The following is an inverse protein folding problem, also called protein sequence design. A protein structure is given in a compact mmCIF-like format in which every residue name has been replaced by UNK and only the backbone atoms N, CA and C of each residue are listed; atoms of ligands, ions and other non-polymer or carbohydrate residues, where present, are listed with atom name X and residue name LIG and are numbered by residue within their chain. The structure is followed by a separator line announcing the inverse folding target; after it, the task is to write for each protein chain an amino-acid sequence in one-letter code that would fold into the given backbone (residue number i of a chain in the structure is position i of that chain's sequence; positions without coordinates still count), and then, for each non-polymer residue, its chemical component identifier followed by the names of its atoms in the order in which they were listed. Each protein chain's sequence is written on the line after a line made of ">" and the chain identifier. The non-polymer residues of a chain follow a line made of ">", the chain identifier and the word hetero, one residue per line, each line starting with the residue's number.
data_IF_299928134302
#
_entry.id   IF_299928134302
#
_cell.length_a   1.000
_cell.length_b   1.000
_cell.length_c   1.000
_cell.angle_alpha   90.00
_cell.angle_beta   90.00
_cell.angle_gamma   90.00
#
_symmetry.space_group_name_H-M   'P 1'
#
loop_
_entity.id
_entity.type
_entity.pdbx_description
1 polymer ?
#
# COMPACT_ATOMS: atom_id res chain seq x y z
N UNK A 1 23.04 48.87 6.94
CA UNK A 1 22.17 47.47 6.12
C UNK A 1 22.50 46.81 5.72
N UNK A 2 22.75 45.51 5.82
CA UNK A 2 23.26 44.10 4.92
C UNK A 2 22.16 43.92 3.32
N UNK A 3 22.90 44.57 2.43
CA UNK A 3 22.44 43.52 0.91
C UNK A 3 22.43 42.73 1.26
N UNK A 4 21.05 42.24 1.10
CA UNK A 4 20.98 40.22 0.97
C UNK A 4 20.73 40.10 -0.54
N UNK A 5 22.17 39.55 -1.00
CA UNK A 5 22.70 39.45 -2.41
C UNK A 5 21.37 38.44 -3.18
N UNK A 6 20.99 38.69 -4.42
CA UNK A 6 19.74 37.90 -4.77
C UNK A 6 19.84 36.61 -4.97
N UNK A 7 21.17 36.16 -5.43
CA UNK A 7 21.15 34.56 -5.16
C UNK A 7 21.09 34.80 -3.53
N UNK A 8 21.45 35.01 -2.79
CA UNK A 8 20.94 34.34 -1.55
C UNK A 8 19.58 34.13 -1.10
N UNK A 9 19.39 35.64 -1.56
CA UNK A 9 17.54 35.52 -1.85
C UNK A 9 16.81 34.49 -2.38
N UNK A 10 16.96 34.18 -3.25
CA UNK A 10 16.70 32.63 -4.38
C UNK A 10 17.10 32.04 -4.02
N UNK A 11 18.04 31.51 -2.95
CA UNK A 11 17.92 30.19 -2.24
C UNK A 11 17.42 30.02 -0.70
N UNK A 12 17.28 31.50 -0.41
CA UNK A 12 16.52 30.98 0.88
C UNK A 12 14.82 30.85 -0.07
N UNK A 13 14.47 31.91 -0.88
CA UNK A 13 12.99 31.63 -1.12
C UNK A 13 12.79 29.78 -1.54
N UNK A 14 14.45 29.51 -2.23
CA UNK A 14 13.93 27.71 -2.53
C UNK A 14 13.93 27.19 -1.76
N UNK A 15 14.24 27.07 -1.05
CA UNK A 15 14.70 26.26 1.11
C UNK A 15 13.09 26.25 1.09
N UNK A 16 12.92 27.64 1.05
CA UNK A 16 11.03 27.91 1.83
C UNK A 16 10.08 27.16 1.14
N UNK A 17 9.93 26.43 0.02
CA UNK A 17 9.32 26.16 -1.22
C UNK A 17 9.70 24.42 -1.20
N UNK A 18 10.63 24.48 -0.97
CA UNK A 18 11.17 22.65 -0.99
C UNK A 18 9.74 21.55 -0.32
N UNK A 19 9.66 20.99 -0.52
CA UNK A 19 8.36 19.66 0.04
C UNK A 19 8.94 18.98 1.32
N UNK A 20 8.74 19.16 2.31
CA UNK A 20 9.64 17.89 3.00
C UNK A 20 8.74 16.70 3.51
N UNK A 21 9.29 15.90 2.27
CA UNK A 21 8.23 14.36 2.04
C UNK A 21 9.56 13.37 2.65
N UNK A 22 8.90 12.52 3.51
CA UNK A 22 9.43 11.80 4.83
C UNK A 22 9.28 10.75 3.93
N UNK A 23 10.19 10.08 4.18
CA UNK A 23 10.41 8.45 3.61
C UNK A 23 10.98 7.61 4.56
N UNK A 24 11.53 6.29 4.22
CA UNK A 24 12.24 4.99 5.08
C UNK A 24 13.24 5.96 5.92
N UNK A 25 13.78 5.75 6.67
CA UNK A 25 14.97 6.62 7.03
C UNK A 25 15.10 7.94 7.72
N UNK A 26 13.60 8.44 7.11
CA UNK A 26 13.55 10.04 8.21
C UNK A 26 13.42 9.82 9.17
N UNK A 27 14.21 10.65 9.93
CA UNK A 27 14.03 10.95 11.30
C UNK A 27 13.03 12.52 11.57
N UNK A 28 11.90 11.91 12.70
CA UNK A 28 10.97 12.79 12.89
C UNK A 28 11.84 13.87 13.92
N UNK A 29 11.51 15.23 13.36
CA UNK A 29 12.03 16.57 14.40
C UNK A 29 11.51 16.70 15.64
N UNK A 30 10.39 15.59 16.15
CA UNK A 30 10.19 15.99 17.33
C UNK A 30 10.96 15.91 18.80
N UNK A 31 10.99 16.06 19.60
CA UNK A 31 11.23 16.19 21.08
C UNK A 31 11.31 14.28 21.67
N UNK A 32 9.46 14.60 21.96
CA UNK A 32 9.79 12.89 22.18
C UNK A 32 10.05 11.89 21.35
N UNK A 33 10.07 10.94 22.43
CA UNK A 33 10.67 9.22 21.75
C UNK A 33 9.75 8.64 20.47
N UNK A 34 10.16 7.93 19.68
CA UNK A 34 9.16 7.04 18.99
C UNK A 34 8.95 5.71 19.09
N UNK A 35 8.00 5.29 18.76
CA UNK A 35 7.64 3.85 19.19
C UNK A 35 8.24 2.71 18.03
N UNK A 36 8.79 3.42 16.98
CA UNK A 36 9.34 2.87 15.47
C UNK A 36 10.62 3.16 15.38
N UNK A 37 11.84 2.64 14.99
CA UNK A 37 13.11 2.76 14.58
C UNK A 37 13.29 3.15 13.16
N UNK A 38 13.44 4.42 12.67
CA UNK A 38 13.50 4.97 11.59
C UNK A 38 14.56 4.52 10.87
N UNK A 39 15.43 3.88 11.09
CA UNK A 39 16.44 3.41 10.49
C UNK A 39 16.41 1.47 9.79
N UNK A 40 15.11 1.43 10.84
CA UNK A 40 15.18 -0.56 10.87
C UNK A 40 13.77 -0.95 10.82
N UNK A 41 12.61 -0.09 10.96
CA UNK A 41 11.24 -0.20 10.73
C UNK A 41 10.36 -0.04 9.44
N UNK A 42 10.28 -0.47 8.24
CA UNK A 42 9.65 0.04 7.12
C UNK A 42 8.26 0.66 7.63
N UNK A 43 8.46 1.29 8.07
CA UNK A 43 7.41 2.44 8.57
C UNK A 43 7.54 4.09 8.10
N UNK A 44 6.88 4.39 7.78
CA UNK A 44 7.63 6.13 7.36
C UNK A 44 7.36 6.91 8.49
N UNK A 45 7.94 7.76 9.40
CA UNK A 45 8.04 8.16 10.26
C UNK A 45 7.95 10.02 9.95
N UNK A 46 6.27 10.06 10.77
CA UNK A 46 5.67 11.81 10.12
C UNK A 46 5.84 12.50 11.15
N UNK A 47 5.81 13.62 11.01
CA UNK A 47 5.67 14.93 11.78
C UNK A 47 4.77 16.45 11.26
N UNK A 48 4.55 16.94 11.91
CA UNK A 48 4.14 18.75 11.52
C UNK A 48 4.58 19.08 10.27
N UNK A 49 5.87 18.79 9.96
CA UNK A 49 6.40 19.52 8.98
C UNK A 49 6.80 18.51 7.52
N UNK A 50 6.69 17.25 7.66
CA UNK A 50 6.47 16.41 6.53
C UNK A 50 5.11 16.05 6.35
N UNK A 51 3.97 15.53 7.40
CA UNK A 51 3.08 14.80 6.97
C UNK A 51 2.05 15.60 5.88
N UNK A 52 1.53 16.87 5.40
CA UNK A 52 0.82 17.40 4.93
C UNK A 52 1.46 16.85 3.09
N UNK A 53 2.80 17.30 2.81
CA UNK A 53 3.82 16.78 2.02
C UNK A 53 3.74 15.48 1.67
N UNK A 54 3.84 14.62 2.70
CA UNK A 54 4.16 13.13 2.27
C UNK A 54 2.59 12.47 2.12
N UNK A 55 1.53 12.85 2.55
CA UNK A 55 0.33 12.45 2.37
C UNK A 55 -0.75 13.00 1.49
N UNK A 56 -0.67 14.43 1.39
CA UNK A 56 -1.31 15.24 0.62
C UNK A 56 -0.92 15.73 -0.73
N UNK A 57 0.64 15.86 -0.84
CA UNK A 57 1.63 16.55 -1.45
C UNK A 57 1.19 15.94 -2.69
N UNK A 58 0.90 17.28 -3.49
CA UNK A 58 0.36 17.28 -5.28
C UNK A 58 2.13 17.09 -5.97
N UNK A 59 2.96 17.31 -5.58
CA UNK A 59 4.04 17.82 -6.18
C UNK A 59 5.61 16.35 -6.26
N UNK A 60 4.78 14.91 -5.78
CA UNK A 60 5.82 14.28 -5.45
C UNK A 60 5.61 13.26 -6.59
N UNK A 61 6.62 12.79 -7.32
CA UNK A 61 6.72 12.32 -9.24
C UNK A 61 6.13 10.83 -8.59
N UNK A 62 6.07 10.18 -7.57
CA UNK A 62 5.49 8.87 -7.30
C UNK A 62 4.40 9.27 -5.99
N UNK A 63 3.35 8.95 -6.50
CA UNK A 63 1.99 9.18 -5.62
C UNK A 63 1.89 7.43 -5.20
N UNK A 64 1.52 7.27 -3.49
CA UNK A 64 0.69 6.18 -3.65
C UNK A 64 -0.26 6.00 -2.36
N UNK A 65 -0.63 5.18 -2.39
CA UNK A 65 -1.62 5.51 -1.19
C UNK A 65 -1.03 5.30 0.36
N UNK A 66 -1.49 5.83 1.75
CA UNK A 66 -0.66 5.26 3.11
C UNK A 66 -1.83 4.71 4.32
N UNK A 67 -1.22 3.79 4.84
CA UNK A 67 -1.55 3.92 5.88
C UNK A 67 -1.20 4.55 7.47
N UNK A 68 -1.81 4.93 7.57
CA UNK A 68 -1.07 5.99 9.16
C UNK A 68 -1.56 5.55 10.35
N UNK A 69 -0.58 5.28 11.42
CA UNK A 69 -1.16 5.28 12.34
C UNK A 69 -0.82 6.84 13.31
N UNK A 70 -1.92 7.19 13.83
CA UNK A 70 -1.93 8.10 15.04
C UNK A 70 -1.42 7.38 16.30
N UNK A 71 -0.43 7.68 16.66
CA UNK A 71 -0.46 7.17 18.21
C UNK A 71 0.40 8.14 19.50
N UNK A 72 0.68 7.77 20.68
CA UNK A 72 1.30 8.44 21.66
C UNK A 72 2.18 7.75 22.27
N UNK A 73 3.64 7.85 22.51
CA UNK A 73 4.85 7.19 23.27
C UNK A 73 3.98 6.49 24.55
N UNK A 74 3.52 7.49 25.37
CA UNK A 74 3.35 7.18 26.47
C UNK A 74 2.11 6.48 26.88
N UNK A 75 1.48 5.96 25.76
CA UNK A 75 0.18 5.18 25.97
C UNK A 75 0.37 3.85 25.99
N UNK A 76 -0.14 3.09 26.85
CA UNK A 76 -0.23 1.45 27.12
C UNK A 76 -0.97 1.01 25.72
N UNK A 77 -1.85 1.16 25.50
CA UNK A 77 -2.59 0.43 24.28
C UNK A 77 -1.49 0.80 23.23
N UNK A 78 -0.76 2.03 22.23
CA UNK A 78 0.25 2.32 21.46
C UNK A 78 1.44 1.38 21.85
N UNK A 79 1.95 1.08 23.02
CA UNK A 79 2.98 0.79 23.21
C UNK A 79 2.76 -0.87 23.14
N UNK A 80 1.86 -1.37 23.33
CA UNK A 80 1.45 -2.91 23.12
C UNK A 80 1.16 -2.91 21.85
N UNK A 81 0.41 -2.07 20.87
CA UNK A 81 0.18 -1.99 19.27
C UNK A 81 1.30 -2.45 18.44
N UNK A 82 2.53 -1.59 19.11
CA UNK A 82 3.95 -0.86 18.23
C UNK A 82 4.22 -2.11 17.49
N UNK A 83 4.87 -3.21 18.38
CA UNK A 83 5.12 -4.49 17.53
C UNK A 83 4.58 -5.40 16.82
N UNK A 84 2.61 -5.12 16.57
CA UNK A 84 1.96 -5.90 15.69
C UNK A 84 1.77 -5.11 14.31
N UNK A 85 2.30 -3.33 14.41
CA UNK A 85 1.90 -2.49 13.71
C UNK A 85 3.56 -2.84 12.85
N UNK A 86 4.30 -3.11 13.73
CA UNK A 86 5.96 -3.22 13.06
C UNK A 86 5.73 -4.29 12.08
N UNK A 87 5.48 -5.53 12.78
CA UNK A 87 5.36 -6.93 12.02
C UNK A 87 4.21 -6.86 10.71
N UNK A 88 3.57 -6.59 10.15
CA UNK A 88 2.39 -5.85 9.59
C UNK A 88 3.09 -5.17 8.27
N UNK A 89 4.05 -3.83 8.46
CA UNK A 89 4.72 -2.79 7.71
C UNK A 89 6.03 -4.01 7.35
N UNK A 90 6.28 -4.90 7.85
CA UNK A 90 7.37 -6.11 7.02
C UNK A 90 6.56 -6.76 6.14
N UNK A 91 6.08 -7.30 6.52
CA UNK A 91 4.55 -8.10 5.97
C UNK A 91 4.13 -7.25 4.60
N UNK A 92 3.55 -6.36 4.66
CA UNK A 92 3.35 -5.59 3.38
C UNK A 92 4.65 -4.74 2.60
N UNK A 93 5.67 -4.70 3.38
CA UNK A 93 6.98 -3.94 2.78
C UNK A 93 7.09 -4.15 0.86
N UNK A 94 6.45 -4.85 0.45
CA UNK A 94 7.07 -5.17 -0.87
C UNK A 94 5.62 -4.33 -1.77
N UNK A 95 4.48 -3.96 -1.25
CA UNK A 95 3.86 -3.55 -1.50
C UNK A 95 3.64 -1.78 -1.59
N UNK A 96 5.16 -1.23 -1.85
CA UNK A 96 5.24 0.37 -1.54
C UNK A 96 4.90 1.42 -2.74
N UNK A 97 4.89 0.12 -3.85
CA UNK A 97 4.32 1.05 -5.53
C UNK A 97 2.66 1.60 -5.19
N UNK A 98 2.16 0.95 -4.11
CA UNK A 98 0.72 0.64 -4.53
C UNK A 98 0.41 1.76 -2.75
N UNK A 99 0.48 1.09 -2.00
CA UNK A 99 0.40 1.35 -0.27
C UNK A 99 1.49 2.02 0.51
N UNK A 100 2.09 2.41 0.89
CA UNK A 100 2.96 3.00 1.70
C UNK A 100 2.64 2.77 3.71
N UNK A 101 3.41 2.82 4.72
CA UNK A 101 2.68 2.40 5.92
C UNK A 101 3.58 3.31 6.47
N UNK A 102 2.83 4.30 7.54
CA UNK A 102 3.34 5.71 7.58
C UNK A 102 2.69 5.68 9.68
N UNK A 103 3.27 6.54 10.47
CA UNK A 103 3.33 6.80 11.63
C UNK A 103 3.41 8.05 11.96
N UNK A 104 2.75 8.91 13.09
CA UNK A 104 3.03 9.99 13.72
C UNK A 104 2.37 10.09 15.06
N UNK A 105 3.87 10.56 15.93
CA UNK A 105 3.73 10.69 17.72
C UNK A 105 2.64 12.40 18.15
N UNK A 106 1.37 11.65 18.20
CA UNK A 106 0.55 12.92 18.59
C UNK A 106 0.60 13.00 20.08
N UNK A 107 1.76 12.55 20.59
CA UNK A 107 2.14 12.90 22.01
C UNK A 107 2.95 13.60 22.02
N UNK A 108 3.71 13.93 20.78
CA UNK A 108 4.99 15.31 20.29
C UNK A 108 3.92 16.48 20.30
N UNK A 109 4.33 17.91 21.16
CA UNK A 109 3.75 19.00 20.60
C UNK A 109 4.02 19.73 19.64
N UNK A 110 5.14 19.38 18.64
CA UNK A 110 5.30 19.34 17.68
C UNK A 110 3.86 19.05 16.53
N UNK A 111 3.76 17.90 16.52
CA UNK A 111 2.65 17.37 16.10
C UNK A 111 1.05 17.18 16.23
N UNK A 112 0.50 18.07 17.73
CA UNK A 112 -0.38 18.53 18.02
C UNK A 112 -1.71 19.04 16.98
N UNK A 113 -1.38 20.18 16.03
CA UNK A 113 -2.10 20.83 15.01
C UNK A 113 -2.74 20.06 14.32
N UNK A 114 -1.23 19.04 13.73
CA UNK A 114 -1.51 17.85 12.57
C UNK A 114 -2.49 16.65 12.65
N UNK A 115 -2.30 16.42 14.44
CA UNK A 115 -3.44 15.26 15.07
C UNK A 115 -4.53 15.79 15.43
N UNK A 116 -4.60 16.64 15.88
CA UNK A 116 -5.93 17.57 16.24
C UNK A 116 -6.63 17.96 14.12
N UNK A 117 -6.16 18.47 13.30
CA UNK A 117 -6.42 18.62 12.37
C UNK A 117 -7.32 17.27 11.64
N UNK A 118 -5.90 16.24 11.41
CA UNK A 118 -6.63 14.79 11.11
C UNK A 118 -7.95 14.18 12.17
N UNK A 119 -8.46 14.87 12.98
CA UNK A 119 -9.19 14.78 13.69
C UNK A 119 -9.13 13.35 14.46
N UNK A 120 -8.21 12.97 15.38
CA UNK A 120 -7.35 12.33 16.18
C UNK A 120 -8.01 12.42 17.74
N UNK A 121 -8.91 11.28 17.93
CA UNK A 121 -9.71 11.35 19.63
C UNK A 121 -9.10 10.66 20.59
N UNK A 122 -8.40 9.37 19.76
CA UNK A 122 -8.10 8.30 20.49
C UNK A 122 -6.67 7.41 20.32
N UNK A 123 -6.25 6.83 21.02
CA UNK A 123 -5.13 6.28 20.44
C UNK A 123 -4.80 4.53 20.77
N UNK A 124 -3.98 3.73 19.75
CA UNK A 124 -3.83 4.01 18.47
C UNK A 124 -5.31 4.32 17.74
N UNK A 125 -5.23 5.38 16.84
CA UNK A 125 -6.08 5.67 15.47
C UNK A 125 -5.41 5.58 14.02
N UNK A 126 -6.25 4.18 13.66
CA UNK A 126 -5.51 4.16 11.97
C UNK A 126 -6.45 4.57 11.23
N UNK A 127 -5.65 5.57 10.08
CA UNK A 127 -6.07 5.96 8.76
C UNK A 127 -5.59 5.01 7.68
N UNK A 128 -6.73 5.50 6.39
CA UNK A 128 -5.78 4.81 4.90
C UNK A 128 -6.14 6.42 4.15
N UNK A 129 -5.14 7.08 3.90
CA UNK A 129 -5.48 7.71 2.88
C UNK A 129 -5.14 7.30 1.24
N UNK A 130 -6.40 7.55 0.49
CA UNK A 130 -5.81 7.02 -1.04
C UNK A 130 -5.07 7.79 -1.30
N UNK A 131 -4.25 7.14 -2.28
CA UNK A 131 -3.60 8.13 -3.43
C UNK A 131 -4.77 9.50 -4.04
N UNK A 132 -3.62 10.78 -3.76
CA UNK A 132 -3.60 11.99 -4.22
C UNK A 132 -5.38 12.42 -3.29
N UNK A 133 -5.04 11.55 -2.02
CA UNK A 133 -5.86 12.67 -0.65
C UNK A 133 -5.41 13.93 -0.59
N UNK A 134 -5.95 14.77 -0.32
CA UNK A 134 -6.10 16.02 -0.49
C UNK A 134 -6.01 16.91 0.95
N UNK A 135 -6.66 16.62 2.29
CA UNK A 135 -6.99 16.30 3.54
C UNK A 135 -7.51 15.50 4.34
N UNK A 136 -7.68 15.61 5.14
CA UNK A 136 -8.32 14.65 6.48
C UNK A 136 -9.48 14.03 5.69
N UNK A 137 -10.52 14.44 5.41
CA UNK A 137 -11.91 14.36 4.70
C UNK A 137 -11.44 13.13 3.97
N UNK A 138 -10.71 12.78 3.10
CA UNK A 138 -9.92 11.96 2.26
C UNK A 138 -10.03 10.72 3.32
N UNK A 139 -8.98 10.66 4.42
CA UNK A 139 -8.50 9.80 5.42
C UNK A 139 -9.93 8.77 5.88
N UNK A 140 -9.90 7.57 5.80
CA UNK A 140 -10.46 6.72 5.62
C UNK A 140 -10.35 6.04 7.38
N UNK A 141 -10.87 5.87 8.72
CA UNK A 141 -10.71 5.07 9.11
C UNK A 141 -10.88 3.99 9.39
N UNK A 142 -9.65 3.16 9.69
CA UNK A 142 -9.66 1.61 10.01
C UNK A 142 -9.55 0.94 11.21
N UNK A 143 -10.48 -0.16 11.33
CA UNK A 143 -10.83 -0.60 12.55
C UNK A 143 -9.12 -1.46 13.35
N UNK A 144 -9.17 -1.39 14.70
CA UNK A 144 -8.02 -1.85 15.23
C UNK A 144 -8.19 -3.12 15.18
N UNK A 145 -7.01 -4.07 14.42
CA UNK A 145 -7.15 -5.56 14.93
C UNK A 145 -6.12 -6.39 15.31
N UNK A 146 -6.08 -6.92 16.83
CA UNK A 146 -4.96 -7.81 17.26
C UNK A 146 -4.31 -8.73 16.25
N UNK A 147 -4.37 -8.59 14.94
CA UNK A 147 -3.89 -9.98 13.80
C UNK A 147 -2.81 -9.31 12.35
N UNK A 148 -1.97 -10.03 12.49
CA UNK A 148 -1.46 -8.85 11.24
C UNK A 148 -2.28 -9.56 9.96
N UNK A 149 -2.70 -10.54 9.82
CA UNK A 149 -3.65 -11.31 9.03
C UNK A 149 -5.07 -10.58 8.36
N UNK A 150 -5.37 -10.26 9.66
CA UNK A 150 -6.58 -9.21 9.27
C UNK A 150 -6.04 -7.65 9.29
N UNK A 151 -5.43 -7.20 10.05
CA UNK A 151 -4.79 -5.96 8.67
C UNK A 151 -4.39 -5.97 7.81
N UNK A 152 -3.90 -7.10 7.19
CA UNK A 152 -3.39 -7.16 5.87
C UNK A 152 -4.74 -7.12 5.07
N UNK A 153 -5.51 -7.99 5.46
CA UNK A 153 -7.26 -8.45 4.47
C UNK A 153 -7.64 -6.82 4.70
N UNK A 154 -8.02 -6.52 5.56
CA UNK A 154 -8.59 -4.93 5.58
C UNK A 154 -7.46 -3.69 4.81
N UNK A 155 -6.42 -3.80 4.66
CA UNK A 155 -5.72 -2.94 3.77
C UNK A 155 -5.70 -3.40 2.40
N UNK A 156 -5.73 -4.43 2.38
CA UNK A 156 -5.75 -5.09 1.04
C UNK A 156 -7.82 -4.71 0.17
N UNK A 157 -8.25 -4.89 1.57
CA UNK A 157 -9.90 -3.97 0.99
C UNK A 157 -9.83 -2.90 0.92
N UNK A 158 -9.16 -1.77 1.59
CA UNK A 158 -9.02 -0.88 1.33
C UNK A 158 -8.39 -0.04 -0.23
N UNK A 159 -7.34 -0.86 -0.85
CA UNK A 159 -6.31 -0.82 -1.95
C UNK A 159 -7.74 -1.35 -3.11
N UNK A 160 -8.24 -2.23 -2.87
CA UNK A 160 -9.13 -2.89 -4.12
C UNK A 160 -10.36 -2.06 -4.09
N UNK A 161 -10.73 -1.70 -2.88
CA UNK A 161 -11.99 -0.69 -3.19
C UNK A 161 -11.52 0.75 -3.81
N UNK A 162 -10.04 1.25 -3.39
CA UNK A 162 -9.83 2.85 -4.39
C UNK A 162 -9.51 2.01 -5.95
N UNK A 163 -8.95 1.21 -6.23
CA UNK A 163 -8.88 0.84 -7.37
C UNK A 163 -10.37 0.50 -8.31
N UNK A 164 -11.30 -0.26 -7.87
CA UNK A 164 -12.37 -0.05 -8.03
C UNK A 164 -12.96 1.10 -8.44
N UNK A 165 -12.67 2.59 -8.58
CA UNK A 165 -13.51 3.44 -8.14
C UNK A 165 -12.44 4.18 -9.51
N UNK A 166 -11.24 4.18 -9.50
CA UNK A 166 -9.98 5.21 -10.00
C UNK A 166 -9.27 4.40 -11.22
N UNK A 167 -8.78 3.09 -11.30
CA UNK A 167 -8.32 2.24 -11.94
C UNK A 167 -7.03 2.71 -12.64
N UNK A 168 -6.15 2.78 -11.64
CA UNK A 168 -4.75 3.65 -12.01
C UNK A 168 -3.96 2.82 -12.41
N UNK A 169 -3.54 3.84 -14.20
CA UNK A 169 -2.95 3.20 -15.13
C UNK A 169 -1.27 2.21 -14.43
N UNK A 170 -0.88 2.87 -13.34
CA UNK A 170 0.39 2.20 -12.99
C UNK A 170 0.37 1.24 -11.46
N UNK A 171 -1.19 0.85 -11.14
CA UNK A 171 -0.96 0.04 -9.97
C UNK A 171 -1.72 -1.29 -11.45
N UNK A 172 -1.47 -2.06 -10.30
CA UNK A 172 -1.84 -3.75 -10.64
C UNK A 172 -3.22 -3.87 -11.05
N UNK A 173 -3.37 -5.16 -11.89
CA UNK A 173 -4.88 -5.56 -12.36
C UNK A 173 -5.27 -6.33 -11.56
N UNK A 174 -6.18 -5.88 -10.64
CA UNK A 174 -7.55 -6.90 -9.67
C UNK A 174 -8.16 -7.57 -10.03
N UNK A 175 -8.43 -7.56 -11.64
CA UNK A 175 -9.75 -7.92 -12.12
C UNK A 175 -9.78 -8.90 -12.94
N UNK A 176 -10.67 -10.12 -12.10
CA UNK A 176 -11.26 -11.57 -12.87
C UNK A 176 -10.74 -11.78 -14.05
N UNK A 177 -10.08 -12.66 -14.43
CA UNK A 177 -9.91 -13.66 -15.84
C UNK A 177 -11.71 -13.52 -15.89
N UNK A 178 -11.81 -13.06 -17.39
CA UNK A 178 -13.13 -12.80 -18.01
C UNK A 178 -12.92 -14.30 -18.78
N UNK A 179 -14.26 -14.81 -18.99
CA UNK A 179 -14.48 -15.89 -19.57
C UNK A 179 -13.87 -16.50 -21.12
N UNK A 180 -13.57 -16.88 -21.45
CA UNK A 180 -12.19 -17.44 -22.46
C UNK A 180 -13.03 -18.42 -23.48
N UNK A 181 -12.66 -17.88 -24.68
CA UNK A 181 -13.28 -18.93 -25.58
C UNK A 181 -11.76 -19.84 -26.04
N UNK A 182 -10.93 -19.29 -25.97
CA UNK A 182 -9.54 -20.03 -26.51
C UNK A 182 -8.13 -20.12 -25.72
N UNK A 183 -7.50 -20.55 -25.35
CA UNK A 183 -5.82 -20.53 -24.58
C UNK A 183 -5.15 -19.35 -24.69
N UNK A 184 -5.60 -18.93 -25.90
CA UNK A 184 -4.12 -18.07 -26.29
C UNK A 184 -5.15 -16.44 -25.34
N UNK A 185 -6.31 -16.60 -25.25
CA UNK A 185 -6.80 -15.37 -24.59
C UNK A 185 -6.58 -15.08 -22.77
N UNK A 186 -5.70 -16.42 -22.46
CA UNK A 186 -5.22 -16.25 -21.31
C UNK A 186 -4.37 -15.20 -21.04
N UNK A 187 -3.66 -14.90 -22.19
CA UNK A 187 -2.56 -13.75 -22.35
C UNK A 187 -3.15 -12.53 -22.70
N UNK A 188 -4.29 -12.10 -22.70
CA UNK A 188 -4.81 -11.12 -23.62
C UNK A 188 -4.59 -9.50 -22.07
N UNK A 189 -4.56 -8.90 -23.31
CA UNK A 189 -4.21 -7.55 -22.27
C UNK A 189 -2.72 -7.96 -21.04
N UNK A 190 -1.91 -8.67 -21.26
CA UNK A 190 -0.25 -8.99 -21.08
C UNK A 190 0.72 -8.80 -22.05
N UNK A 191 1.80 -8.01 -21.69
CA UNK A 191 2.72 -7.35 -22.22
C UNK A 191 3.47 -8.39 -22.98
N UNK A 192 3.76 -8.82 -24.38
CA UNK A 192 4.52 -9.83 -24.89
C UNK A 192 5.84 -10.15 -24.52
N UNK A 193 6.38 -8.95 -23.75
CA UNK A 193 7.72 -9.60 -22.95
C UNK A 193 7.71 -10.40 -21.63
N UNK A 194 6.78 -10.46 -21.27
CA UNK A 194 5.80 -11.51 -20.29
C UNK A 194 5.60 -12.56 -20.64
N UNK A 195 5.88 -13.80 -20.63
CA UNK A 195 5.87 -15.22 -21.12
C UNK A 195 5.24 -15.97 -19.76
N UNK A 196 4.66 -15.29 -18.63
CA UNK A 196 4.69 -16.26 -17.56
C UNK A 196 3.08 -15.66 -16.99
N UNK A 197 1.95 -16.20 -16.83
CA UNK A 197 1.04 -15.70 -16.15
C UNK A 197 0.35 -16.82 -14.99
N UNK A 198 0.13 -16.54 -13.97
CA UNK A 198 -0.23 -17.17 -13.08
C UNK A 198 -1.69 -17.00 -12.63
N UNK A 199 -2.34 -18.12 -12.57
CA UNK A 199 -4.44 -17.49 -12.57
C UNK A 199 -4.27 -18.32 -11.11
N UNK A 200 -4.78 -17.56 -10.05
CA UNK A 200 -5.20 -18.32 -8.77
C UNK A 200 -6.95 -18.54 -8.81
N UNK A 201 -7.26 -19.31 -8.78
CA UNK A 201 -8.58 -20.30 -8.66
C UNK A 201 -9.17 -19.60 -7.15
N UNK A 202 -10.05 -19.20 -6.95
CA UNK A 202 -10.28 -19.20 -5.23
C UNK A 202 -12.12 -19.15 -6.12
N UNK A 203 -13.06 -19.41 -4.62
CA UNK A 203 -14.51 -20.15 -4.75
C UNK A 203 -15.33 -18.84 -4.78
N UNK A 204 -14.60 -18.18 -3.15
CA UNK A 204 -15.48 -16.81 -2.69
C UNK A 204 -14.99 -15.48 -3.52
N UNK A 205 -15.94 -15.20 -3.79
CA UNK A 205 -15.47 -13.85 -3.81
C UNK A 205 -15.05 -13.05 -3.47
N UNK A 206 -15.20 -13.03 -1.76
CA UNK A 206 -14.71 -11.93 -1.29
C UNK A 206 -13.09 -12.43 -0.76
N UNK A 207 -12.56 -13.71 -1.39
CA UNK A 207 -11.52 -13.65 -1.12
C UNK A 207 -10.03 -12.98 -1.60
N UNK A 208 -8.98 -12.73 -0.59
CA UNK A 208 -8.17 -11.58 -1.04
C UNK A 208 -6.62 -12.52 -1.30
N UNK A 209 -6.65 -13.83 -1.30
CA UNK A 209 -5.42 -14.34 -2.06
C UNK A 209 -4.78 -14.23 -3.32
N UNK A 210 -5.60 -14.16 -4.04
CA UNK A 210 -4.78 -13.69 -5.29
C UNK A 210 -4.69 -12.06 -5.55
N UNK A 211 -5.54 -10.88 -4.69
CA UNK A 211 -4.94 -10.02 -4.45
C UNK A 211 -3.77 -9.53 -3.51
N UNK A 212 -3.42 -10.53 -2.57
CA UNK A 212 -2.69 -10.10 -1.65
C UNK A 212 -1.06 -10.56 -2.14
N UNK A 213 -1.31 -11.48 -3.21
CA UNK A 213 -0.11 -12.33 -4.25
C UNK A 213 0.10 -11.25 -5.56
N UNK A 214 -0.91 -10.67 -5.78
CA UNK A 214 -0.39 -9.52 -7.01
C UNK A 214 0.51 -8.58 -6.29
N UNK A 215 -0.31 -7.58 -5.24
CA UNK A 215 0.85 -6.97 -4.16
C UNK A 215 2.44 -7.60 -3.83
N UNK A 216 1.96 -8.92 -3.32
CA UNK A 216 3.32 -9.44 -2.88
C UNK A 216 4.84 -9.23 -3.91
N UNK A 217 4.36 -9.49 -5.19
CA UNK A 217 4.99 -10.11 -6.38
C UNK A 217 5.31 -9.10 -7.39
N UNK A 218 4.99 -7.59 -6.84
CA UNK A 218 4.86 -6.48 -7.42
C UNK A 218 6.45 -6.17 -8.15
N UNK A 219 7.48 -6.75 -7.25
CA UNK A 219 8.83 -6.29 -7.95
C UNK A 219 8.96 -7.05 -9.27
N UNK A 220 8.24 -8.28 -9.42
CA UNK A 220 8.08 -9.13 -10.37
C UNK A 220 7.31 -8.51 -11.87
N UNK A 221 6.61 -7.43 -11.70
CA UNK A 221 5.63 -7.60 -12.24
C UNK A 221 5.75 -7.26 -13.85
N UNK A 222 7.12 -6.88 -14.40
CA UNK A 222 7.80 -6.88 -15.26
C UNK A 222 8.31 -8.24 -15.99
N UNK A 223 7.27 -9.55 -15.03
CA UNK A 223 8.18 -10.59 -15.27
C UNK A 223 6.95 -11.63 -15.48
N UNK A 224 5.92 -11.71 -14.59
CA UNK A 224 5.00 -12.32 -14.32
C UNK A 224 3.34 -11.69 -14.45
N UNK A 225 2.70 -11.90 -15.20
CA UNK A 225 1.63 -11.46 -14.70
C UNK A 225 0.74 -12.67 -13.73
N UNK A 226 -0.34 -11.69 -12.90
CA UNK A 226 -1.23 -12.82 -11.77
C UNK A 226 -2.42 -12.12 -11.98
N UNK A 227 -3.30 -13.32 -12.23
CA UNK A 227 -4.88 -12.83 -12.25
C UNK A 227 -5.60 -13.22 -11.32
N UNK A 228 -6.54 -13.36 -10.64
CA UNK A 228 -7.62 -13.92 -10.29
C UNK A 228 -8.46 -14.73 -10.80
N UNK A 229 -8.88 -15.80 -11.16
CA UNK A 229 -10.15 -16.72 -11.33
C UNK A 229 -10.79 -17.32 -10.43
N UNK A 230 -12.22 -16.73 -11.12
CA UNK A 230 -13.34 -17.70 -10.15
C UNK A 230 -13.83 -19.11 -10.55
N UNK A 231 -14.33 -19.48 -9.72
CA UNK A 231 -14.95 -20.98 -9.54
C UNK A 231 -16.15 -20.56 -10.32
N UNK A 232 -16.51 -21.57 -11.42
CA UNK A 232 -16.97 -21.62 -12.38
C UNK A 232 -16.80 -20.64 -13.86
N UNK A 233 -15.55 -20.24 -13.94
CA UNK A 233 -14.77 -20.36 -14.88
C UNK A 233 -14.73 -21.50 -15.99
N UNK A 234 -14.96 -21.35 -17.20
CA UNK A 234 -14.57 -22.62 -18.36
C UNK A 234 -13.23 -23.48 -17.53
N UNK A 235 -11.67 -22.45 -17.16
CA UNK A 235 -10.93 -23.26 -16.82
C UNK A 235 -10.93 -24.27 -15.60
N UNK A 236 -11.87 -23.97 -14.95
CA UNK A 236 -12.10 -24.44 -13.93
C UNK A 236 -12.16 -26.01 -14.08
N UNK A 237 -13.34 -26.16 -14.92
CA UNK A 237 -13.69 -27.69 -15.84
C UNK A 237 -12.26 -28.35 -16.35
N UNK A 238 -12.00 -27.36 -17.50
CA UNK A 238 -10.72 -27.93 -18.20
C UNK A 238 -9.52 -28.28 -17.40
N UNK A 239 -9.21 -27.66 -16.06
CA UNK A 239 -7.84 -28.23 -15.16
C UNK A 239 -8.45 -29.26 -14.26
N UNK A 240 -9.85 -29.87 -13.91
CA UNK A 240 -9.98 -30.24 -12.81
C UNK A 240 -10.16 -29.83 -11.24
N UNK A 241 -10.05 -28.71 -11.30
CA UNK A 241 -9.85 -27.94 -10.13
C UNK A 241 -10.93 -28.27 -9.35
N UNK A 242 -10.93 -28.90 -8.61
CA UNK A 242 -11.74 -28.99 -7.12
C UNK A 242 -11.34 -28.28 -5.81
N UNK A 243 -10.30 -27.98 -5.64
CA UNK A 243 -9.83 -28.02 -4.49
C UNK A 243 -9.22 -26.07 -4.52
N UNK A 244 -9.65 -25.30 -3.21
CA UNK A 244 -9.48 -23.70 -3.67
C UNK A 244 -8.76 -23.33 -2.14
N UNK A 245 -7.64 -22.67 -2.11
CA UNK A 245 -7.00 -21.90 -3.72
C UNK A 245 -6.45 -22.58 -4.39
N UNK A 246 -6.43 -22.77 -5.83
CA UNK A 246 -5.10 -23.43 -6.63
C UNK A 246 -4.66 -22.55 -7.33
N UNK A 247 -3.74 -22.52 -7.71
CA UNK A 247 -2.72 -21.85 -8.41
C UNK A 247 -2.24 -22.26 -9.77
N UNK A 248 -2.49 -22.12 -10.85
CA UNK A 248 -2.05 -22.54 -12.12
C UNK A 248 -0.87 -21.68 -13.14
N UNK A 249 0.17 -22.34 -13.32
CA UNK A 249 1.11 -21.21 -13.73
C UNK A 249 1.55 -21.65 -15.47
N UNK A 250 0.84 -20.52 -16.23
CA UNK A 250 0.81 -20.74 -18.23
C UNK A 250 2.13 -19.78 -18.16
N UNK A 251 2.94 -20.78 -19.61
CA UNK A 251 3.65 -20.42 -20.08
C UNK A 251 3.35 -19.75 -21.64
N UNK A 252 3.38 -18.70 -22.23
CA UNK A 252 2.63 -17.96 -23.34
C UNK A 252 3.27 -19.18 -24.53
N UNK A 253 2.02 -19.53 -25.37
CA UNK A 253 1.83 -20.69 -26.21
C UNK A 253 1.52 -21.84 -25.90
N UNK A 254 1.72 -21.97 -24.42
CA UNK A 254 1.38 -23.24 -23.89
C UNK A 254 -0.33 -23.43 -23.79
N UNK A 255 -0.74 -24.50 -23.77
CA UNK A 255 -2.19 -24.33 -23.69
C UNK A 255 -2.82 -25.41 -22.46
N UNK A 256 -1.36 -25.91 -21.60
CA UNK A 256 -1.55 -26.30 -20.13
C UNK A 256 -0.40 -25.87 -19.22
N UNK A 257 -1.11 -25.80 -17.99
CA UNK A 257 -0.12 -25.00 -17.01
C UNK A 257 1.13 -26.05 -17.01
N UNK A 258 2.43 -25.16 -16.91
CA UNK A 258 3.33 -25.87 -16.62
C UNK A 258 3.86 -26.12 -14.88
N UNK A 259 2.90 -25.67 -14.49
CA UNK A 259 2.25 -26.31 -12.92
C UNK A 259 1.28 -25.87 -12.07
N UNK A 260 0.60 -26.93 -11.44
CA UNK A 260 -0.46 -26.39 -10.84
C UNK A 260 -0.44 -27.32 -9.65
N UNK A 261 -0.72 -26.20 -8.42
CA UNK A 261 -0.25 -25.87 -6.88
C UNK A 261 -1.42 -25.87 -5.96
N UNK A 262 -2.16 -26.63 -5.08
CA UNK A 262 -2.98 -26.59 -4.38
C UNK A 262 -2.73 -25.83 -3.09
#
# INVERSE_FOLDING_TARGET
>A
MLEIRPCILHLLLATAIAAEIADFGTKPKGENPTLYDYEHDPIVQLDETTFNDTIYGSNQTERTAFMVEFYSDWCGHCRAYAPLYKSLANDVSRWRSVVRIGAINCADPLNEATCRANGVQFFPLIKYFPRNSSGDSDGQKLKTYQSVALMRDQLTQAIVAENDQHHFPDWPNFEPLKPIATYNEIFEGVPETIDKKILVFEENPQSLVANQLILDMQQYSDKIAIQKCRKGHPLTEALHISDYPTIAVYKRGEHEPIMQAE
#
